data_IF_178235971398
#
_entry.id   IF_178235971398
#
_cell.length_a   1.000
_cell.length_b   1.000
_cell.length_c   1.000
_cell.angle_alpha   90.00
_cell.angle_beta   90.00
_cell.angle_gamma   90.00
#
_symmetry.space_group_name_H-M   'P 1'
#
loop_
_entity.id
_entity.type
_entity.pdbx_description
1 polymer ?
#
# COMPACT_ATOMS: atom_id res chain seq x y z
N UNK A 1 -10.02 -1.55 -0.83
CA UNK A 1 -8.60 -0.75 -0.14
C UNK A 1 -7.58 -2.83 0.42
N UNK A 2 -7.89 -2.94 1.32
CA UNK A 2 -7.14 -4.12 1.32
C UNK A 2 -6.55 -5.09 0.10
N UNK A 3 -7.60 -5.29 -0.38
CA UNK A 3 -7.82 -6.19 -1.66
C UNK A 3 -6.99 -5.76 -2.90
N UNK A 4 -6.76 -4.27 -2.84
CA UNK A 4 -6.10 -3.82 -4.02
C UNK A 4 -5.13 -3.40 -3.26
N UNK A 5 -4.54 -3.46 -2.28
CA UNK A 5 -2.94 -3.53 -1.95
C UNK A 5 -2.53 -4.61 -1.93
N UNK A 6 -3.26 -5.83 -1.83
CA UNK A 6 -2.70 -7.16 -2.05
C UNK A 6 -2.74 -7.86 -3.38
N UNK A 7 -3.19 -7.31 -4.66
CA UNK A 7 -3.23 -7.52 -5.35
C UNK A 7 -1.95 -6.57 -5.66
N UNK A 8 -1.46 -5.45 -5.78
CA UNK A 8 -0.25 -4.73 -6.07
C UNK A 8 0.80 -5.67 -5.65
N UNK A 9 0.72 -5.44 -4.11
CA UNK A 9 2.01 -6.32 -3.53
C UNK A 9 2.65 -7.67 -4.31
N UNK A 10 1.21 -8.13 -4.67
CA UNK A 10 1.37 -9.30 -5.60
C UNK A 10 1.75 -8.99 -6.90
N UNK A 11 2.73 -7.68 -7.15
CA UNK A 11 2.47 -7.33 -8.77
C UNK A 11 1.39 -7.90 -9.36
N UNK A 12 0.43 -7.69 -9.21
CA UNK A 12 -1.20 -7.88 -9.78
C UNK A 12 -1.88 -6.56 -10.10
N UNK A 13 -2.11 -6.21 -11.38
CA UNK A 13 -2.50 -4.75 -11.45
C UNK A 13 -4.00 -5.24 -11.61
N UNK A 14 -5.42 -4.29 -10.97
CA UNK A 14 -6.19 -4.45 -11.20
C UNK A 14 -6.90 -3.80 -12.85
N UNK A 15 -8.12 -4.94 -12.88
CA UNK A 15 -8.08 -5.05 -14.71
C UNK A 15 -7.98 -3.71 -14.89
N UNK A 16 -8.68 -2.36 -14.26
CA UNK A 16 -8.67 -0.58 -15.07
C UNK A 16 -7.64 -0.33 -15.30
N UNK A 17 -6.06 -0.85 -14.57
CA UNK A 17 -5.23 -0.40 -14.80
C UNK A 17 -4.17 -0.67 -16.06
N UNK A 18 -4.50 -2.00 -16.70
CA UNK A 18 -3.63 -2.86 -17.74
C UNK A 18 -3.47 -2.27 -18.87
N UNK A 19 -4.34 -1.58 -19.27
CA UNK A 19 -4.82 -0.35 -20.14
C UNK A 19 -3.79 0.73 -20.25
N UNK A 20 -3.45 1.40 -19.03
CA UNK A 20 -3.05 2.93 -19.06
C UNK A 20 -1.50 2.80 -18.40
N UNK A 21 -1.19 1.53 -17.49
CA UNK A 21 -0.08 1.29 -16.74
C UNK A 21 0.62 0.30 -17.72
N UNK A 22 1.49 0.56 -18.74
CA UNK A 22 2.28 -0.01 -19.48
C UNK A 22 3.71 -0.75 -19.09
N UNK A 23 3.51 -2.42 -18.78
CA UNK A 23 4.74 -2.89 -18.06
C UNK A 23 4.91 -3.50 -16.69
N UNK A 24 5.60 -3.22 -15.65
CA UNK A 24 5.75 -4.03 -14.55
C UNK A 24 5.04 -2.85 -13.49
N UNK A 25 4.81 -3.22 -12.12
CA UNK A 25 4.54 -2.12 -11.49
C UNK A 25 6.06 -1.68 -11.00
N UNK A 26 5.76 -0.17 -10.33
CA UNK A 26 7.18 0.07 -9.74
C UNK A 26 7.26 -0.83 -8.55
N UNK A 27 8.69 -0.87 -7.99
CA UNK A 27 9.11 -1.40 -6.72
C UNK A 27 8.63 -0.68 -5.82
N UNK A 28 8.40 0.86 -5.66
CA UNK A 28 8.07 2.00 -4.73
C UNK A 28 6.46 1.57 -4.49
N UNK A 29 6.19 1.43 -5.38
CA UNK A 29 4.59 1.27 -5.57
C UNK A 29 4.31 -0.32 -4.74
N UNK A 30 5.02 -1.65 -5.06
CA UNK A 30 4.43 -2.57 -4.44
C UNK A 30 5.11 -2.34 -3.17
N UNK A 31 6.10 -1.86 -2.38
CA UNK A 31 6.84 -1.16 -1.58
C UNK A 31 5.24 -0.66 -0.15
N UNK A 32 4.90 0.53 -0.78
CA UNK A 32 3.71 1.09 -0.80
C UNK A 32 2.89 0.15 -0.11
N UNK A 33 2.44 -0.65 -1.16
CA UNK A 33 1.00 -1.29 -1.02
C UNK A 33 1.61 -2.35 0.39
N UNK A 34 2.59 -3.13 0.14
CA UNK A 34 3.08 -4.11 1.41
C UNK A 34 2.77 -3.44 2.62
N UNK A 35 3.60 -2.21 2.78
CA UNK A 35 3.86 -1.61 3.95
C UNK A 35 2.48 -1.22 4.43
N UNK A 36 1.39 -0.67 3.64
CA UNK A 36 -0.21 -0.36 4.31
C UNK A 36 -0.70 -1.47 4.56
N UNK A 37 -0.58 -2.75 3.86
CA UNK A 37 -0.93 -3.93 4.50
C UNK A 37 -0.71 -4.21 6.01
N UNK A 38 0.65 -4.36 6.19
CA UNK A 38 1.25 -4.50 7.41
C UNK A 38 1.18 -3.55 8.11
N UNK A 39 1.31 -2.18 8.47
CA UNK A 39 0.67 -1.33 9.13
C UNK A 39 -0.59 -1.11 9.16
N UNK A 40 -1.52 -1.28 8.67
CA UNK A 40 -2.79 -1.69 9.02
C UNK A 40 -3.21 -3.00 10.05
N UNK A 41 -2.53 -3.82 10.21
CA UNK A 41 -2.23 -5.03 10.68
C UNK A 41 -2.15 -4.90 12.10
N UNK A 42 -0.57 -4.25 11.98
CA UNK A 42 -0.05 -3.83 13.22
C UNK A 42 -0.72 -2.72 14.16
N UNK A 43 -1.81 -1.58 13.16
CA UNK A 43 -2.08 -0.96 14.20
C UNK A 43 -3.48 -1.51 14.58
N UNK A 44 -4.28 -2.12 13.91
CA UNK A 44 -5.82 -3.50 14.65
C UNK A 44 -4.96 -3.75 15.66
N UNK A 45 -3.59 -5.14 15.26
CA UNK A 45 -3.73 -5.81 16.39
C UNK A 45 -3.59 -4.64 17.92
N UNK A 46 -2.87 -3.64 17.66
CA UNK A 46 -2.48 -2.46 18.70
C UNK A 46 -3.81 -1.85 19.55
N UNK A 47 -4.80 -1.90 18.48
CA UNK A 47 -6.41 -1.50 18.99
C UNK A 47 -7.56 -2.01 19.49
N UNK A 48 -7.25 -3.55 19.30
CA UNK A 48 -8.07 -4.55 19.36
C UNK A 48 -6.95 -5.55 20.27
N UNK A 49 -5.82 -5.93 20.53
CA UNK A 49 -5.42 -6.78 21.31
C UNK A 49 -4.70 -6.22 22.49
N UNK A 50 -5.30 -6.34 23.43
CA UNK A 50 -4.62 -6.47 24.76
C UNK A 50 -3.38 -6.78 25.14
N UNK A 51 -3.31 -8.47 24.69
CA UNK A 51 -1.96 -9.76 25.15
C UNK A 51 -1.29 -8.55 24.72
N UNK A 52 -0.79 -8.68 23.48
CA UNK A 52 0.74 -8.42 23.18
C UNK A 52 1.61 -7.59 23.71
N UNK A 53 2.58 -7.57 24.36
CA UNK A 53 3.68 -6.55 24.76
C UNK A 53 4.61 -6.27 23.38
N UNK A 54 4.22 -4.69 23.56
CA UNK A 54 5.03 -3.71 22.10
C UNK A 54 6.32 -3.62 22.94
N UNK A 55 7.02 -4.35 22.12
CA UNK A 55 8.76 -4.39 22.41
C UNK A 55 9.47 -2.98 21.61
N UNK A 56 9.54 -1.83 22.15
CA UNK A 56 10.23 -0.63 21.61
C UNK A 56 11.21 -0.84 20.27
N UNK A 57 11.74 -2.06 20.27
CA UNK A 57 12.57 -1.99 19.15
C UNK A 57 11.41 -2.17 17.85
N UNK A 58 10.90 -3.01 17.82
CA UNK A 58 9.99 -3.54 16.88
C UNK A 58 8.98 -2.52 16.44
N UNK A 59 8.21 -1.45 17.60
CA UNK A 59 7.72 -0.30 17.37
C UNK A 59 8.10 0.47 16.40
N UNK A 60 9.94 0.80 16.76
CA UNK A 60 10.98 1.86 15.91
C UNK A 60 11.05 1.23 14.51
N UNK A 61 10.66 -0.03 14.15
CA UNK A 61 10.91 -0.85 13.07
C UNK A 61 9.44 -0.38 12.26
N UNK A 62 8.36 -0.24 12.53
CA UNK A 62 6.95 -0.14 12.45
C UNK A 62 7.29 1.30 11.64
N UNK A 63 8.00 2.18 12.27
CA UNK A 63 7.59 3.90 12.34
C UNK A 63 8.70 4.25 11.50
N UNK A 64 9.54 3.59 11.20
CA UNK A 64 10.77 3.30 10.19
C UNK A 64 10.02 2.92 8.58
N UNK A 65 9.31 1.85 8.94
CA UNK A 65 8.41 1.21 7.92
C UNK A 65 7.32 2.46 6.87
N UNK A 66 6.93 2.86 8.39
CA UNK A 66 5.96 4.02 7.62
C UNK A 66 6.38 5.33 7.09
N UNK A 67 7.58 5.86 7.46
CA UNK A 67 8.45 6.72 7.23
C UNK A 67 8.89 6.52 5.64
N UNK A 68 9.76 5.31 5.25
CA UNK A 68 9.55 5.05 4.11
C UNK A 68 8.80 4.60 2.95
N UNK A 69 7.57 4.06 3.48
CA UNK A 69 6.91 4.09 2.88
C UNK A 69 6.08 5.57 1.88
N UNK A 70 5.85 6.46 3.24
CA UNK A 70 5.63 7.83 2.46
C UNK A 70 6.75 8.67 1.85
N UNK A 71 7.82 8.27 1.72
CA UNK A 71 9.00 9.04 0.91
C UNK A 71 9.13 8.29 -0.22
N UNK A 72 8.66 6.63 -0.45
CA UNK A 72 8.89 5.86 -2.00
C UNK A 72 7.30 6.76 -2.37
N UNK A 73 6.30 6.82 -1.86
CA UNK A 73 4.76 7.66 -2.03
C UNK A 73 4.98 8.71 -2.54
N UNK A 74 6.06 9.65 -2.29
CA UNK A 74 6.17 10.94 -2.70
C UNK A 74 6.73 10.89 -4.21
N UNK A 75 8.12 10.18 -3.73
CA UNK A 75 8.86 9.59 -4.75
C UNK A 75 7.67 9.49 -6.41
N UNK A 76 6.99 8.18 -5.86
CA UNK A 76 5.98 7.37 -6.83
C UNK A 76 5.19 8.87 -7.63
N UNK A 77 4.68 9.32 -7.23
CA UNK A 77 3.60 10.93 -7.32
C UNK A 77 4.15 11.45 -8.06
N UNK A 78 5.88 11.57 -7.82
CA UNK A 78 6.56 12.92 -8.67
C UNK A 78 7.15 12.19 -10.08
N UNK A 79 7.31 10.71 -9.90
CA UNK A 79 7.75 10.07 -11.60
C UNK A 79 6.85 9.78 -12.25
N UNK A 80 5.44 8.67 -11.33
CA UNK A 80 4.23 8.08 -11.99
C UNK A 80 3.08 8.85 -11.55
N UNK A 81 3.00 9.92 -12.02
CA UNK A 81 1.94 10.64 -11.63
C UNK A 81 0.50 9.96 -11.91
N UNK A 82 0.31 9.45 -13.25
CA UNK A 82 -0.80 9.19 -13.25
C UNK A 82 -1.00 7.38 -12.57
N UNK A 83 -0.14 6.66 -12.55
CA UNK A 83 -0.26 5.26 -11.72
C UNK A 83 -0.14 5.83 -10.32
N UNK A 84 0.06 6.64 -9.49
CA UNK A 84 -0.21 7.28 -8.20
C UNK A 84 -1.74 7.54 -8.27
N UNK A 85 -1.99 8.28 -8.96
CA UNK A 85 -3.79 8.64 -9.17
C UNK A 85 -4.60 7.54 -9.63
N UNK A 86 -4.31 6.27 -10.19
CA UNK A 86 -4.88 5.89 -10.45
C UNK A 86 -5.02 4.33 -9.52
N UNK A 87 -3.62 4.43 -8.43
CA UNK A 87 -3.65 3.76 -7.24
C UNK A 87 -4.42 4.75 -6.32
N UNK A 88 -4.71 5.56 -6.13
CA UNK A 88 -5.73 6.37 -4.88
C UNK A 88 -7.35 6.28 -5.94
N UNK A 89 -7.50 6.00 -6.80
CA UNK A 89 -8.64 5.53 -7.56
C UNK A 89 -8.92 4.27 -7.26
N UNK A 90 -8.03 3.61 -7.35
CA UNK A 90 -8.53 2.16 -6.79
C UNK A 90 -8.70 1.82 -5.72
N UNK A 91 -8.24 2.47 -4.60
CA UNK A 91 -8.06 2.37 -3.11
C UNK A 91 -9.66 2.88 -2.73
N UNK A 92 -10.09 4.05 -3.16
CA UNK A 92 -10.95 4.41 -2.76
C UNK A 92 -12.28 3.87 -3.43
N UNK A 93 -12.60 3.65 -4.69
CA UNK A 93 -13.08 2.59 -5.42
C UNK A 93 -13.67 1.42 -5.01
N UNK A 94 -12.72 0.89 -4.60
CA UNK A 94 -12.39 -0.55 -4.18
C UNK A 94 -12.78 -1.48 -5.37
N UNK A 95 -13.67 -2.53 -5.02
CA UNK A 95 -14.26 -3.72 -5.65
C UNK A 95 -15.60 -2.61 -6.65
N UNK A 96 -15.54 -1.87 -6.26
CA UNK A 96 -17.47 -1.02 -7.17
C UNK A 96 -16.60 -0.78 -8.54
N UNK A 97 -15.69 -0.99 -9.02
CA UNK A 97 -15.11 -0.72 -10.49
C UNK A 97 -15.24 -2.69 -10.72
N UNK A 98 -16.22 -2.78 -10.82
CA UNK A 98 -17.24 -4.12 -11.51
C UNK A 98 -18.46 -3.31 -11.93
N UNK A 99 -17.94 -2.77 -13.21
CA UNK A 99 -18.91 -3.33 -14.28
C UNK A 99 -18.91 -4.26 -14.97
#
# INVERSE_FOLDING_TARGET
MREVCEQVSRNRMPKPWRDEVKGSLSPELIAVASAFIELQEARHEADYNFAPTFYRRSVYDLIDQAERAIEDWKKLRKVYPDVAEIFLLALLLGSRIRR
#
